data_IF_252125661630
#
_entry.id   IF_252125661630
#
_cell.length_a   1.000
_cell.length_b   1.000
_cell.length_c   1.000
_cell.angle_alpha   90.00
_cell.angle_beta   90.00
_cell.angle_gamma   90.00
#
_symmetry.space_group_name_H-M   'P 1'
#
loop_
_entity.id
_entity.type
_entity.pdbx_description
1 polymer ?
#
# COMPACT_ATOMS: atom_id res chain seq x y z
N UNK A 1 -39.73 27.45 -12.38
CA UNK A 1 -39.05 27.11 -14.04
C UNK A 1 -38.06 27.44 -14.13
N UNK A 2 -37.04 26.36 -14.55
CA UNK A 2 -36.96 24.84 -14.58
C UNK A 2 -36.02 24.42 -13.50
N UNK A 3 -35.21 24.56 -12.43
CA UNK A 3 -34.32 23.42 -12.46
C UNK A 3 -34.88 22.62 -11.06
N UNK A 4 -35.93 23.65 -10.28
CA UNK A 4 -36.61 23.02 -8.64
C UNK A 4 -37.32 21.59 -9.39
N UNK A 5 -38.05 22.15 -9.92
CA UNK A 5 -39.14 21.02 -10.37
C UNK A 5 -38.97 19.27 -11.06
N UNK A 6 -37.82 19.07 -11.34
CA UNK A 6 -37.32 17.83 -12.09
C UNK A 6 -36.58 17.05 -10.82
N UNK A 7 -36.41 18.01 -9.85
CA UNK A 7 -35.81 16.80 -8.42
C UNK A 7 -36.83 16.37 -8.17
N UNK A 8 -38.07 16.69 -7.87
CA UNK A 8 -39.43 16.20 -6.95
C UNK A 8 -40.02 15.20 -7.60
N UNK A 9 -40.25 15.41 -9.07
CA UNK A 9 -40.97 14.91 -9.97
C UNK A 9 -40.27 13.33 -10.39
N UNK A 10 -39.32 12.57 -10.00
CA UNK A 10 -39.06 11.36 -10.30
C UNK A 10 -37.86 10.28 -9.48
N UNK A 11 -38.47 10.18 -8.46
CA UNK A 11 -37.87 9.31 -8.04
C UNK A 11 -37.75 7.62 -8.51
N UNK A 12 -37.96 7.87 -9.71
CA UNK A 12 -37.53 6.36 -10.69
C UNK A 12 -36.63 6.34 -11.61
N UNK A 13 -35.98 7.63 -11.77
CA UNK A 13 -35.40 7.80 -12.66
C UNK A 13 -33.82 7.09 -12.21
N UNK A 14 -33.13 5.45 -12.90
CA UNK A 14 -32.71 5.00 -12.92
C UNK A 14 -31.13 5.91 -12.34
N UNK A 15 -31.12 6.68 -13.07
CA UNK A 15 -29.73 7.36 -12.72
C UNK A 15 -29.46 8.13 -11.51
N UNK A 16 -30.51 8.66 -11.25
CA UNK A 16 -30.71 9.50 -9.51
C UNK A 16 -30.38 8.22 -8.36
N UNK A 17 -30.74 6.81 -8.28
CA UNK A 17 -30.95 5.19 -8.23
C UNK A 17 -29.40 4.78 -8.04
N UNK A 18 -28.77 5.12 -9.34
CA UNK A 18 -27.54 4.39 -9.42
C UNK A 18 -26.37 5.42 -9.08
N UNK A 19 -26.64 6.57 -8.76
CA UNK A 19 -25.76 7.97 -8.64
C UNK A 19 -25.76 7.54 -6.69
N UNK A 20 -26.44 7.24 -6.24
CA UNK A 20 -26.77 6.74 -4.64
C UNK A 20 -25.93 5.45 -4.37
N UNK A 21 -26.80 4.49 -5.05
CA UNK A 21 -26.18 2.97 -5.11
C UNK A 21 -24.78 2.83 -5.40
N UNK A 22 -23.91 4.22 -6.24
CA UNK A 22 -22.56 4.10 -6.26
C UNK A 22 -21.71 3.97 -4.83
N UNK A 23 -22.26 4.45 -4.59
CA UNK A 23 -21.36 4.43 -3.38
C UNK A 23 -20.98 3.67 -2.34
N UNK A 24 -22.08 3.08 -1.70
CA UNK A 24 -22.23 1.97 -1.21
C UNK A 24 -21.46 0.64 -1.70
N UNK A 25 -22.05 0.29 -2.84
CA UNK A 25 -21.27 -0.88 -3.88
C UNK A 25 -19.74 -0.55 -4.31
N UNK A 26 -19.48 0.95 -4.13
CA UNK A 26 -18.00 1.46 -4.83
C UNK A 26 -17.15 0.85 -3.35
N UNK A 27 -17.43 0.72 -1.86
CA UNK A 27 -16.89 1.31 -1.02
C UNK A 27 -16.96 -1.02 -0.49
N UNK A 28 -17.63 -1.38 -0.86
CA UNK A 28 -17.95 -3.00 -0.42
C UNK A 28 -16.96 -3.57 -1.65
N UNK A 29 -16.64 -2.84 -2.96
CA UNK A 29 -15.96 -3.52 -4.06
C UNK A 29 -14.25 -3.12 -3.65
N UNK A 30 -14.28 -2.09 -3.21
CA UNK A 30 -12.91 -1.78 -2.91
C UNK A 30 -12.28 -2.63 -1.69
N UNK A 31 -13.16 -3.13 -0.80
CA UNK A 31 -12.59 -3.82 0.35
C UNK A 31 -11.96 -5.17 -0.47
N UNK A 32 -13.03 -5.76 -1.34
CA UNK A 32 -13.11 -6.72 -1.64
C UNK A 32 -11.41 -6.90 -2.93
N UNK A 33 -11.37 -5.38 -3.50
CA UNK A 33 -10.51 -5.78 -4.16
C UNK A 33 -8.64 -5.62 -3.54
N UNK A 34 -8.72 -4.70 -2.01
CA UNK A 34 -7.33 -4.45 -1.68
C UNK A 34 -7.18 -5.48 -0.89
N UNK A 35 -8.13 -6.60 -0.12
CA UNK A 35 -7.94 -7.94 0.43
C UNK A 35 -7.02 -8.95 -0.72
N UNK A 36 -8.09 -8.94 -1.98
CA UNK A 36 -7.24 -9.51 -2.73
C UNK A 36 -6.15 -9.66 -3.53
N UNK A 37 -5.10 -7.68 -3.46
CA UNK A 37 -4.00 -7.17 -3.98
C UNK A 37 -3.08 -7.49 -2.49
N UNK A 38 -3.47 -7.62 -1.43
CA UNK A 38 -2.98 -7.48 -0.24
C UNK A 38 -2.41 -8.89 -0.12
N UNK A 39 -3.32 -9.98 -0.07
CA UNK A 39 -2.84 -11.88 -0.39
C UNK A 39 -2.71 -12.22 -1.38
N UNK A 40 -2.95 -11.43 -3.01
CA UNK A 40 -2.54 -12.26 -3.83
C UNK A 40 -1.31 -11.69 -4.38
N UNK A 41 -0.75 -10.64 -4.12
CA UNK A 41 0.45 -9.91 -4.44
C UNK A 41 1.10 -9.43 -3.75
N UNK A 42 0.99 -9.08 -2.34
CA UNK A 42 2.01 -8.29 -1.77
C UNK A 42 2.74 -8.97 -1.05
N UNK A 43 1.73 -9.68 -0.34
CA UNK A 43 2.02 -11.02 0.97
C UNK A 43 3.40 -11.90 -0.09
N UNK A 44 2.85 -12.53 -1.39
CA UNK A 44 4.08 -13.68 -1.69
C UNK A 44 4.68 -12.59 -2.36
N UNK A 45 4.94 -11.95 -3.11
CA UNK A 45 5.97 -10.84 -3.04
C UNK A 45 6.88 -10.32 -1.84
N UNK A 46 6.34 -10.03 -0.97
CA UNK A 46 7.36 -9.67 0.25
C UNK A 46 8.02 -10.78 0.64
N UNK A 47 7.35 -12.06 0.58
CA UNK A 47 8.36 -13.38 0.78
C UNK A 47 8.72 -13.76 -0.50
N UNK A 48 9.14 -13.45 -1.41
CA UNK A 48 9.95 -13.75 -2.68
C UNK A 48 10.97 -12.58 -2.77
N UNK A 49 10.73 -11.50 -1.71
CA UNK A 49 11.78 -10.31 -1.40
C UNK A 49 12.68 -10.65 -0.18
N UNK A 50 12.21 -11.40 0.79
CA UNK A 50 12.91 -11.75 1.90
C UNK A 50 13.67 -13.01 1.87
N UNK A 51 13.17 -14.07 1.07
CA UNK A 51 14.20 -15.31 0.74
C UNK A 51 14.97 -15.40 0.50
N UNK A 52 15.27 -14.49 -0.57
CA UNK A 52 17.15 -14.47 -1.15
C UNK A 52 17.86 -13.69 -0.23
N UNK A 53 17.07 -12.41 0.56
CA UNK A 53 18.00 -11.56 1.06
C UNK A 53 18.79 -12.30 2.36
N UNK A 54 17.51 -13.02 3.14
CA UNK A 54 17.93 -13.75 4.64
C UNK A 54 18.80 -15.23 4.09
N UNK A 55 18.81 -15.59 2.98
CA UNK A 55 19.49 -16.67 2.41
C UNK A 55 21.14 -15.77 2.11
N UNK A 56 21.63 -15.12 1.43
CA UNK A 56 22.35 -14.04 1.15
C UNK A 56 23.27 -13.64 2.45
N UNK A 57 22.47 -13.68 3.30
CA UNK A 57 23.08 -12.72 5.09
C UNK A 57 23.39 -14.01 5.49
N UNK A 58 23.16 -15.11 5.39
CA UNK A 58 23.11 -16.37 6.66
C UNK A 58 24.42 -17.29 6.07
N UNK A 59 24.41 -16.98 3.77
CA UNK A 59 25.67 -18.21 3.38
C UNK A 59 27.07 -16.92 3.49
N UNK A 60 26.73 -15.36 3.87
CA UNK A 60 27.83 -14.81 4.12
C UNK A 60 28.07 -13.98 5.47
N UNK A 61 27.62 -14.49 6.31
CA UNK A 61 28.03 -14.16 7.85
C UNK A 61 29.27 -13.93 7.78
N UNK A 62 30.34 -12.83 7.45
CA UNK A 62 31.76 -13.35 7.68
C UNK A 62 31.89 -11.83 8.82
N UNK A 63 32.54 -11.56 9.41
CA UNK A 63 33.26 -10.31 10.41
C UNK A 63 33.27 -9.09 9.27
N UNK A 64 33.35 -9.18 8.21
CA UNK A 64 33.73 -8.37 7.14
C UNK A 64 32.33 -7.32 6.97
N UNK A 65 31.23 -8.32 6.88
CA UNK A 65 29.90 -7.69 6.92
C UNK A 65 29.46 -6.79 7.93
N UNK A 66 30.05 -6.88 8.99
CA UNK A 66 29.58 -6.62 10.64
C UNK A 66 30.06 -4.84 10.44
N UNK A 67 30.82 -4.54 10.04
CA UNK A 67 31.67 -2.77 9.84
C UNK A 67 31.38 -2.46 8.71
N UNK A 68 30.46 -3.01 7.79
CA UNK A 68 30.20 -2.46 6.27
C UNK A 68 29.09 -2.04 6.62
N UNK A 69 29.25 -0.51 6.64
CA UNK A 69 27.64 0.30 6.96
C UNK A 69 26.57 0.27 5.32
N UNK A 70 27.00 -0.22 4.35
CA UNK A 70 26.31 -0.57 3.80
C UNK A 70 25.32 -1.68 3.64
N UNK A 71 26.00 -2.64 4.45
CA UNK A 71 24.92 -4.13 4.69
C UNK A 71 23.93 -3.45 6.16
N UNK A 72 24.38 -2.40 6.87
CA UNK A 72 23.26 -1.80 8.20
C UNK A 72 22.06 -1.24 7.08
N UNK A 73 22.45 -0.16 6.16
CA UNK A 73 21.73 0.71 5.31
C UNK A 73 20.43 -0.27 4.41
N UNK A 74 20.97 -1.77 4.38
CA UNK A 74 20.03 -2.46 2.98
C UNK A 74 19.01 -3.13 4.34
N UNK A 75 19.93 -4.16 5.25
CA UNK A 75 18.62 -4.39 6.52
C UNK A 75 17.73 -3.20 7.06
N UNK A 76 18.49 -2.26 7.15
CA UNK A 76 17.48 -0.73 7.65
C UNK A 76 15.92 -0.52 6.24
N UNK A 77 16.66 -1.06 5.27
CA UNK A 77 15.77 -0.83 4.33
C UNK A 77 14.56 -1.79 4.34
N UNK A 78 15.05 -3.28 4.31
CA UNK A 78 14.30 -4.59 4.63
C UNK A 78 13.14 -4.27 5.50
N UNK A 79 14.05 -3.52 6.91
CA UNK A 79 13.01 -3.59 8.30
C UNK A 79 11.93 -2.44 7.88
N UNK A 80 12.31 -1.32 7.01
CA UNK A 80 10.94 -0.40 6.95
C UNK A 80 10.08 -1.11 5.97
N UNK A 81 10.43 -1.38 4.62
CA UNK A 81 9.33 -2.85 3.82
C UNK A 81 8.71 -3.09 5.03
N UNK A 82 9.04 -4.41 5.41
CA UNK A 82 8.68 -5.13 6.47
C UNK A 82 7.33 -4.07 7.48
N UNK A 83 7.98 -3.45 8.06
CA UNK A 83 7.04 -2.16 8.75
C UNK A 83 5.89 -1.76 8.07
N UNK A 84 5.74 -1.49 7.04
CA UNK A 84 4.95 -0.91 5.81
C UNK A 84 4.02 -2.28 5.60
N UNK A 85 4.65 -3.17 4.57
CA UNK A 85 3.89 -4.16 4.83
C UNK A 85 3.02 -4.08 6.09
N UNK A 86 3.53 -4.48 7.27
CA UNK A 86 2.41 -4.24 8.11
C UNK A 86 1.45 -3.44 8.42
N UNK A 87 2.12 -2.35 8.64
CA UNK A 87 1.06 -1.31 8.64
C UNK A 87 0.10 -1.11 7.17
N UNK A 88 0.26 -1.52 6.47
CA UNK A 88 -0.90 -1.94 5.13
C UNK A 88 -1.80 -2.89 5.74
N UNK A 89 -1.87 -3.89 6.27
CA UNK A 89 -2.37 -4.87 7.10
C UNK A 89 -3.02 -4.43 7.98
N UNK A 90 -2.60 -3.71 8.86
CA UNK A 90 -3.63 -3.17 9.72
C UNK A 90 -5.13 -1.96 9.29
N UNK A 91 -3.68 -1.32 8.06
CA UNK A 91 -5.52 -0.46 7.29
C UNK A 91 -6.41 -1.70 6.81
N UNK A 92 -5.77 -2.58 5.98
CA UNK A 92 -6.84 -3.92 5.65
C UNK A 92 -8.03 -4.55 6.69
N UNK A 93 -7.26 -4.25 7.92
CA UNK A 93 -8.03 -5.14 9.00
C UNK A 93 -9.21 -3.94 9.56
N UNK A 94 -8.86 -2.23 9.77
CA UNK A 94 -9.74 -1.82 10.36
C UNK A 94 -10.81 -1.37 9.25
N UNK A 95 -10.23 -1.53 7.41
CA UNK A 95 -11.09 -1.22 6.67
C UNK A 95 -12.50 -2.20 6.59
N UNK A 96 -12.14 -3.25 7.11
CA UNK A 96 -12.72 -4.58 7.36
C UNK A 96 -13.82 -4.10 8.42
N UNK A 97 -13.58 -3.59 9.42
CA UNK A 97 -13.99 -3.16 10.35
C UNK A 97 -15.25 -1.77 10.44
N UNK A 98 -15.44 -1.12 9.50
CA UNK A 98 -16.06 0.26 8.88
C UNK A 98 -15.46 0.94 9.91
N UNK A 99 -14.03 0.81 10.69
CA UNK A 99 -13.46 1.86 11.40
C UNK A 99 -12.64 2.70 10.52
N UNK A 100 -13.26 3.20 9.70
CA UNK A 100 -12.22 3.94 8.55
C UNK A 100 -11.98 5.80 9.13
N UNK A 101 -11.55 5.54 10.10
CA UNK A 101 -11.22 7.10 10.71
C UNK A 101 -10.52 8.02 10.19
N UNK A 102 -9.34 7.43 9.06
CA UNK A 102 -8.62 8.52 7.92
C UNK A 102 -9.07 8.71 7.01
N UNK A 103 -9.03 10.22 6.67
CA UNK A 103 -9.16 11.02 5.49
C UNK A 103 -8.74 10.47 3.87
N UNK A 104 -9.44 10.58 3.14
CA UNK A 104 -9.46 9.67 1.78
C UNK A 104 -7.75 10.68 1.01
N UNK A 105 -7.37 11.81 1.42
CA UNK A 105 -5.92 12.22 1.51
C UNK A 105 -5.10 11.48 2.00
N UNK A 106 -4.93 10.71 3.42
CA UNK A 106 -4.41 10.44 3.56
C UNK A 106 -3.87 8.66 2.89
N UNK A 107 -5.34 7.91 2.21
CA UNK A 107 -5.33 6.85 1.45
C UNK A 107 -4.04 7.31 0.14
N UNK A 108 -4.67 8.17 -0.46
CA UNK A 108 -3.79 8.89 -1.74
C UNK A 108 -2.19 9.12 -0.98
N UNK A 109 -1.67 9.42 -0.18
CA UNK A 109 -0.79 10.13 0.20
C UNK A 109 -0.16 8.75 0.57
N UNK A 110 -1.00 7.27 0.95
CA UNK A 110 -0.30 6.22 1.57
C UNK A 110 0.15 5.19 0.07
N UNK A 111 -0.57 5.84 -1.66
CA UNK A 111 -0.88 4.70 -2.19
C UNK A 111 0.45 5.31 -2.78
N UNK A 112 0.85 6.89 -2.77
CA UNK A 112 1.92 7.31 -2.89
C UNK A 112 3.49 6.86 -2.17
N UNK A 113 2.98 6.06 -1.28
CA UNK A 113 4.34 6.05 -0.65
C UNK A 113 5.54 4.24 -1.48
N UNK A 114 4.83 3.85 -2.06
CA UNK A 114 5.53 2.91 -3.03
C UNK A 114 6.25 3.84 -3.85
N UNK A 115 5.84 4.59 -4.69
CA UNK A 115 6.40 5.52 -5.48
C UNK A 115 7.85 6.38 -4.75
N UNK A 116 7.52 6.91 -3.28
CA UNK A 116 8.71 7.33 -2.59
C UNK A 116 9.81 6.44 -2.29
N UNK A 117 9.16 5.13 -1.95
CA UNK A 117 10.39 4.05 -1.38
C UNK A 117 11.21 3.78 -3.21
N UNK A 118 10.49 4.18 -4.22
CA UNK A 118 11.02 3.76 -5.30
C UNK A 118 11.98 4.30 -5.95
N UNK A 119 11.76 6.37 -5.53
CA UNK A 119 13.03 7.03 -5.71
C UNK A 119 13.90 6.91 -5.05
N UNK A 120 13.81 7.12 -3.39
CA UNK A 120 14.70 6.27 -2.53
C UNK A 120 16.02 5.28 -2.64
N UNK A 121 14.83 4.09 -3.44
CA UNK A 121 16.07 2.91 -3.70
C UNK A 121 16.81 3.34 -4.67
N UNK A 122 16.26 3.89 -5.88
CA UNK A 122 16.94 4.74 -6.89
C UNK A 122 18.24 5.47 -7.11
N UNK A 123 17.86 6.66 -5.63
CA UNK A 123 18.66 7.34 -5.58
C UNK A 123 19.74 6.48 -4.09
N UNK A 124 19.61 5.97 -3.73
CA UNK A 124 20.54 4.93 -2.79
C UNK A 124 21.47 3.78 -3.48
N UNK A 125 21.26 3.24 -5.11
CA UNK A 125 21.63 2.64 -5.88
C UNK A 125 22.33 3.16 -6.94
N UNK A 126 22.12 5.05 -7.20
CA UNK A 126 22.86 6.09 -8.25
C UNK A 126 23.64 6.22 -7.30
N UNK A 127 23.79 6.27 -6.01
CA UNK A 127 24.57 6.68 -5.31
C UNK A 127 25.75 5.94 -4.68
N UNK A 128 26.33 4.97 -5.60
CA UNK A 128 27.51 4.51 -5.41
C UNK A 128 28.29 4.78 -4.42
N UNK A 129 27.99 4.45 -3.00
CA UNK A 129 29.21 5.01 -2.14
C UNK A 129 30.88 3.79 -2.48
N UNK A 130 31.81 4.43 -2.76
CA UNK A 130 33.21 4.36 -2.42
C UNK A 130 33.27 3.20 -1.61
N UNK A 131 33.73 1.95 -2.22
CA UNK A 131 34.69 0.81 -1.28
C UNK A 131 34.57 1.62 0.37
#
# INVERSE_FOLDING_TARGET
MPLLDIASQCPSLPLCQALAEKDIKGSERFKIMERKLYRGIMTPSMLVAITPGLWMLIDRWDPYFKTATWMHIKLTLVILLLAYHHLCGRFLKQFSQDKNSRSERFYRAFNEAPVLILVAVVVLVTLKMPA
#
